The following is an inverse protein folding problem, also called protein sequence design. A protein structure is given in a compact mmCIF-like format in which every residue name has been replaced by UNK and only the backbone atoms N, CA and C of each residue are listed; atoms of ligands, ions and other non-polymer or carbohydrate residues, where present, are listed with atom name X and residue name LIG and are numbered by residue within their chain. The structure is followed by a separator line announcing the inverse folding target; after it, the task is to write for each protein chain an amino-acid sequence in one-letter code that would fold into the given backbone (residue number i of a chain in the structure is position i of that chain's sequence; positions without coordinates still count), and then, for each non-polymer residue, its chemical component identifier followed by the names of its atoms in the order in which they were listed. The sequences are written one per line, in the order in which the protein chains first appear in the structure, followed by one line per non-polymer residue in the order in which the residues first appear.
data_IF_464755300602
#
_entry.id   IF_464755300602
#
_cell.length_a   1.000
_cell.length_b   1.000
_cell.length_c   1.000
_cell.angle_alpha   90.00
_cell.angle_beta   90.00
_cell.angle_gamma   90.00
#
_symmetry.space_group_name_H-M   'P 1'
#
loop_
_entity.id
_entity.type
_entity.pdbx_description
1 polymer ?
#
# COMPACT_ATOMS: atom_id res chain seq x y z
N UNK A 1 -11.52 -4.05 -6.75
CA UNK A 1 -10.17 -5.09 -6.85
C UNK A 1 -10.76 -6.18 -5.71
N UNK A 2 -10.76 -6.10 -3.97
CA UNK A 2 -10.70 -7.19 -3.84
C UNK A 2 -12.26 -8.00 -4.07
N UNK A 3 -13.40 -7.41 -3.72
CA UNK A 3 -14.73 -7.82 -3.60
C UNK A 3 -14.91 -8.26 -5.05
N UNK A 4 -14.38 -8.12 -6.05
CA UNK A 4 -15.03 -7.49 -7.47
C UNK A 4 -13.97 -8.43 -8.61
N UNK A 5 -12.82 -9.09 -7.89
CA UNK A 5 -12.10 -9.74 -8.62
C UNK A 5 -11.32 -9.20 -9.38
N UNK A 6 -10.20 -8.55 -9.23
CA UNK A 6 -9.40 -7.47 -10.48
C UNK A 6 -8.06 -8.00 -9.80
N UNK A 7 -7.23 -8.57 -10.78
CA UNK A 7 -5.87 -8.98 -11.44
C UNK A 7 -5.03 -7.71 -11.39
N UNK A 8 -4.64 -7.05 -10.38
CA UNK A 8 -4.06 -5.55 -9.31
C UNK A 8 -2.74 -5.86 -9.14
N UNK A 9 -1.61 -5.59 -10.08
CA UNK A 9 -0.52 -5.10 -8.79
C UNK A 9 -0.59 -3.72 -8.39
N UNK A 10 -0.27 -2.87 -7.38
CA UNK A 10 -0.40 -2.05 -6.63
C UNK A 10 1.61 -1.91 -6.45
N UNK A 11 1.80 -0.61 -6.38
CA UNK A 11 3.70 -0.10 -6.36
C UNK A 11 2.87 0.98 -5.11
N UNK A 12 2.73 0.97 -3.91
CA UNK A 12 3.15 1.66 -2.98
C UNK A 12 4.13 2.42 -2.50
N UNK A 13 4.21 3.69 -3.02
CA UNK A 13 6.02 4.50 -2.60
C UNK A 13 5.35 4.88 -1.02
N UNK A 14 5.80 4.18 -0.15
CA UNK A 14 5.83 5.04 1.29
C UNK A 14 7.04 5.92 2.02
N UNK A 15 6.66 6.79 1.37
CA UNK A 15 7.97 7.92 1.37
C UNK A 15 7.71 8.79 2.77
N UNK A 16 6.47 8.64 3.64
CA UNK A 16 6.49 8.75 5.26
C UNK A 16 6.00 10.00 5.15
N UNK A 17 5.12 10.99 3.84
CA UNK A 17 4.74 12.08 3.75
C UNK A 17 3.86 13.00 2.85
N UNK A 18 3.70 13.58 2.36
CA UNK A 18 3.36 14.73 0.73
C UNK A 18 4.72 15.29 0.23
N UNK A 19 5.42 14.40 -0.15
CA UNK A 19 6.69 14.70 -0.87
C UNK A 19 6.67 15.72 -1.52
N UNK A 20 5.23 15.69 -2.94
CA UNK A 20 5.40 16.82 -3.28
C UNK A 20 4.90 18.30 -3.38
N UNK A 21 4.11 18.14 -2.19
CA UNK A 21 3.97 19.47 -1.25
C UNK A 21 5.23 19.76 -0.59
N UNK A 22 5.92 18.99 0.16
CA UNK A 22 7.37 19.46 0.67
C UNK A 22 8.19 20.26 -0.06
N UNK A 23 8.00 19.75 -1.77
CA UNK A 23 8.91 20.57 -2.46
C UNK A 23 8.12 21.74 -3.01
N UNK A 24 6.77 21.85 -2.48
CA UNK A 24 5.87 23.31 -3.10
C UNK A 24 6.02 24.08 -2.21
N UNK A 25 5.58 23.67 -1.09
CA UNK A 25 5.64 24.80 0.06
C UNK A 25 5.69 23.39 1.25
N UNK A 26 6.32 23.86 2.31
CA UNK A 26 6.74 23.00 3.16
C UNK A 26 6.05 23.18 4.63
N UNK A 27 5.73 22.41 4.93
CA UNK A 27 4.91 22.43 6.45
C UNK A 27 4.38 21.36 6.83
N UNK A 28 3.72 21.48 8.49
CA UNK A 28 3.50 20.58 8.91
C UNK A 28 2.34 19.55 8.97
N UNK A 29 1.48 20.09 7.88
CA UNK A 29 0.07 19.54 7.29
C UNK A 29 1.12 18.53 6.27
N UNK A 30 2.24 18.57 5.82
CA UNK A 30 3.03 17.36 5.10
C UNK A 30 2.90 16.02 5.30
N UNK A 31 3.32 16.18 7.06
CA UNK A 31 3.72 15.07 8.03
C UNK A 31 2.32 13.89 8.25
N UNK A 32 2.15 13.05 7.56
CA UNK A 32 1.03 11.51 8.16
C UNK A 32 1.47 10.65 9.22
N UNK A 33 0.35 10.38 9.68
CA UNK A 33 0.87 9.04 10.49
C UNK A 33 1.00 8.22 9.72
N UNK A 34 2.14 7.34 9.57
CA UNK A 34 2.38 6.02 9.13
C UNK A 34 1.88 4.98 9.10
N UNK A 35 1.46 4.17 7.96
CA UNK A 35 0.53 2.96 8.90
C UNK A 35 1.56 1.66 8.61
N UNK A 36 1.14 0.57 9.08
CA UNK A 36 1.68 -0.76 8.65
C UNK A 36 0.95 -1.28 7.52
N UNK A 37 1.40 -1.01 6.53
CA UNK A 37 0.79 -1.11 4.52
C UNK A 37 0.74 -2.65 4.41
N UNK A 38 1.88 -3.02 4.84
CA UNK A 38 1.73 -4.89 4.41
C UNK A 38 0.34 -5.35 5.45
N UNK A 39 0.39 -4.98 6.80
CA UNK A 39 -0.22 -5.71 7.37
C UNK A 39 -1.97 -5.06 7.27
N UNK A 40 -2.29 -4.22 6.60
CA UNK A 40 -3.33 -3.54 6.20
C UNK A 40 -3.89 -4.65 4.94
N UNK A 41 -2.60 -5.26 4.17
CA UNK A 41 -3.01 -6.36 3.23
C UNK A 41 -3.05 -8.07 3.44
N UNK A 42 -2.55 -8.36 4.67
CA UNK A 42 -3.10 -9.36 5.52
C UNK A 42 -4.69 -9.25 6.27
N UNK A 43 -4.67 -8.26 6.47
CA UNK A 43 -6.05 -7.86 7.15
C UNK A 43 -7.16 -8.10 6.30
N UNK A 44 -7.26 -7.53 5.11
CA UNK A 44 -7.89 -8.05 3.65
C UNK A 44 -7.92 -9.17 3.38
N UNK A 45 -6.66 -9.87 3.48
CA UNK A 45 -6.43 -11.31 2.99
C UNK A 45 -7.55 -11.78 3.96
N UNK A 46 -7.23 -11.66 5.32
CA UNK A 46 -8.29 -12.75 6.08
C UNK A 46 -8.18 -14.03 6.43
N UNK A 47 -7.29 -14.32 5.73
CA UNK A 47 -6.60 -15.96 5.44
C UNK A 47 -7.58 -16.81 4.47
N UNK A 48 -8.25 -16.17 3.89
CA UNK A 48 -8.65 -16.79 2.45
C UNK A 48 -8.71 -15.84 1.27
N UNK A 49 -8.70 -14.76 1.54
CA UNK A 49 -8.22 -13.83 -0.01
C UNK A 49 -7.21 -14.39 -0.94
N UNK A 50 -6.69 -14.18 -2.42
CA UNK A 50 -5.79 -14.52 -2.82
C UNK A 50 -4.96 -13.02 -2.76
N UNK A 51 -4.71 -12.41 -2.07
CA UNK A 51 -3.57 -11.41 -1.34
C UNK A 51 -2.56 -11.37 -0.84
N UNK A 52 -1.10 -11.03 -2.04
CA UNK A 52 0.05 -10.46 -1.11
C UNK A 52 0.61 -9.92 -1.44
N UNK A 53 1.28 -9.23 -0.23
CA UNK A 53 2.58 -8.12 -0.29
C UNK A 53 3.29 -8.78 0.18
N UNK A 54 4.92 -7.33 -0.41
CA UNK A 54 6.37 -7.19 0.11
C UNK A 54 6.58 -5.93 0.06
N UNK A 55 7.71 -6.06 1.29
CA UNK A 55 8.49 -4.77 1.57
C UNK A 55 9.96 -4.77 1.06
N UNK A 56 10.23 -3.69 0.27
CA UNK A 56 11.42 -3.27 -0.01
C UNK A 56 11.45 -2.25 0.05
N UNK A 57 12.70 -2.03 1.04
CA UNK A 57 12.33 -0.78 1.21
C UNK A 57 11.34 0.34 1.70
N UNK A 58 11.20 1.40 1.07
CA UNK A 58 10.03 2.41 0.97
C UNK A 58 9.14 2.26 0.31
N UNK A 59 9.38 0.71 -0.36
CA UNK A 59 7.96 0.46 -2.00
C UNK A 59 7.37 -0.91 -0.79
N UNK A 60 6.40 -0.62 -1.11
CA UNK A 60 5.23 -1.89 -0.72
C UNK A 60 4.93 -2.30 -2.32
N UNK A 61 4.73 -3.40 -2.28
CA UNK A 61 4.55 -4.12 -3.69
C UNK A 61 3.09 -5.00 -3.19
N UNK A 62 2.32 -5.32 -3.62
CA UNK A 62 0.76 -5.76 -3.23
C UNK A 62 -0.06 -6.70 -4.66
N UNK A 63 -0.09 -7.68 -4.62
CA UNK A 63 -0.52 -8.33 -5.65
C UNK A 63 -1.72 -9.32 -5.22
N UNK A 64 -2.57 -9.27 -6.30
CA UNK A 64 -3.94 -9.94 -6.08
C UNK A 64 -3.75 -10.84 -7.46
N UNK A 65 -3.87 -12.27 -7.01
CA UNK A 65 -4.27 -13.62 -7.82
C UNK A 65 -5.75 -14.23 -7.41
N UNK A 66 -6.31 -14.23 -8.85
CA UNK A 66 -7.49 -14.74 -9.04
C UNK A 66 -7.67 -16.51 -9.08
N UNK A 67 -6.53 -16.92 -10.05
CA UNK A 67 -6.49 -18.61 -9.97
C UNK A 67 -5.90 -19.16 -9.56
N UNK A 68 -6.21 -20.46 -8.95
CA UNK A 68 -5.72 -21.04 -8.65
C UNK A 68 -6.14 -22.68 -8.95
#
# INVERSE_FOLDING_TARGET
MLRWEQNNIIFLINNGGYTIEVEIHDGPYNIIKNWNYTGVVEAFHNGEGKCYTAKVGVTVVIYIYLYG
#
